data_IF_361528097913
#
_entry.id   IF_361528097913
#
_cell.length_a   1.000
_cell.length_b   1.000
_cell.length_c   1.000
_cell.angle_alpha   90.00
_cell.angle_beta   90.00
_cell.angle_gamma   90.00
#
_symmetry.space_group_name_H-M   'P 1'
#
loop_
_entity.id
_entity.type
_entity.pdbx_description
1 polymer ?
#
# COMPACT_ATOMS: atom_id res chain seq x y z
N UNK A 1 23.02 -8.57 -1.04
CA UNK A 1 22.70 -10.04 -1.97
C UNK A 1 20.96 -9.76 -2.09
N UNK A 2 20.22 -10.10 -1.14
CA UNK A 2 18.97 -10.35 -1.11
C UNK A 2 18.25 -8.80 -0.93
N UNK A 3 18.44 -7.69 -0.69
CA UNK A 3 17.82 -6.80 -0.43
C UNK A 3 18.46 -5.85 -1.76
N UNK A 4 19.34 -6.24 -2.22
CA UNK A 4 19.94 -5.25 -3.37
C UNK A 4 19.02 -6.21 -4.99
N UNK A 5 18.92 -7.38 -4.67
CA UNK A 5 17.90 -8.17 -5.42
C UNK A 5 16.33 -7.63 -5.28
N UNK A 6 15.78 -7.53 -4.35
CA UNK A 6 14.33 -6.69 -3.86
C UNK A 6 14.42 -5.00 -4.49
N UNK A 7 15.40 -4.32 -4.49
CA UNK A 7 15.21 -3.13 -4.92
C UNK A 7 15.36 -3.09 -6.39
N UNK A 8 15.88 -4.29 -7.26
CA UNK A 8 15.75 -4.48 -8.92
C UNK A 8 14.68 -4.80 -8.79
N UNK A 9 14.08 -6.23 -8.54
CA UNK A 9 12.87 -6.77 -8.22
C UNK A 9 11.44 -6.19 -7.90
N UNK A 10 11.40 -5.16 -7.66
CA UNK A 10 10.65 -3.68 -7.53
C UNK A 10 10.68 -2.74 -7.56
N UNK A 11 11.76 -2.33 -8.60
CA UNK A 11 11.69 -1.28 -9.75
C UNK A 11 12.18 -0.10 -8.90
N UNK A 12 12.93 -0.27 -7.40
CA UNK A 12 13.25 0.86 -6.57
C UNK A 12 14.27 1.38 -7.32
N UNK A 13 15.42 0.28 -7.89
CA UNK A 13 16.49 0.98 -8.29
C UNK A 13 16.69 2.01 -9.30
N UNK A 14 16.99 2.71 -9.68
CA UNK A 14 17.23 3.95 -11.07
C UNK A 14 17.26 2.85 -12.17
N UNK A 15 18.03 2.03 -12.35
CA UNK A 15 18.20 1.33 -14.00
C UNK A 15 16.79 0.55 -13.97
N UNK A 16 16.33 0.25 -12.91
CA UNK A 16 14.91 -0.60 -13.07
C UNK A 16 13.79 0.08 -12.73
N UNK A 17 13.45 1.15 -12.49
CA UNK A 17 11.81 1.91 -12.60
C UNK A 17 11.20 2.03 -14.22
N UNK A 18 10.04 1.73 -14.22
CA UNK A 18 9.11 0.97 -14.69
C UNK A 18 8.32 2.50 -15.59
N UNK A 19 7.79 2.53 -16.86
CA UNK A 19 7.62 3.61 -17.47
C UNK A 19 6.20 3.63 -17.50
N UNK A 20 5.22 4.98 -18.02
CA UNK A 20 3.68 5.17 -18.40
C UNK A 20 2.68 4.24 -17.58
N UNK A 21 1.76 4.77 -18.19
CA UNK A 21 1.01 3.90 -17.73
C UNK A 21 0.48 2.20 -17.54
N UNK A 22 1.11 1.49 -18.46
CA UNK A 22 1.16 -0.08 -18.56
C UNK A 22 2.06 -0.06 -17.42
N UNK A 23 3.38 0.23 -17.08
CA UNK A 23 4.34 0.44 -15.78
C UNK A 23 4.08 0.44 -14.76
N UNK A 24 2.66 1.61 -14.05
CA UNK A 24 1.94 1.85 -13.48
C UNK A 24 1.22 0.16 -12.81
N UNK A 25 0.54 0.05 -13.91
CA UNK A 25 -0.28 -1.22 -14.14
C UNK A 25 0.63 -2.60 -13.38
N UNK A 26 1.81 -2.60 -13.73
CA UNK A 26 2.70 -3.61 -13.26
C UNK A 26 2.86 -3.47 -11.90
N UNK A 27 3.13 -2.11 -11.61
CA UNK A 27 4.11 -1.80 -9.98
C UNK A 27 2.40 -2.19 -9.06
N UNK A 28 1.37 -1.86 -9.55
CA UNK A 28 0.20 -1.65 -8.67
C UNK A 28 -0.38 -3.35 -8.61
N UNK A 29 -0.23 -3.85 -10.17
CA UNK A 29 -0.48 -5.69 -9.84
C UNK A 29 0.75 -6.29 -8.77
N UNK A 30 1.88 -5.75 -8.89
CA UNK A 30 3.10 -6.63 -7.97
C UNK A 30 2.62 -5.99 -6.11
N UNK A 31 2.11 -4.87 -6.31
CA UNK A 31 1.77 -4.39 -4.71
C UNK A 31 1.20 -4.60 -4.50
N UNK A 32 -0.17 -5.12 -5.18
CA UNK A 32 -1.58 -5.32 -4.81
C UNK A 32 -2.17 -6.46 -3.25
N UNK A 33 -2.37 -5.92 -2.73
CA UNK A 33 -2.63 -6.36 -1.39
C UNK A 33 -2.19 -5.97 -0.07
N UNK A 34 -0.91 -5.46 -0.44
CA UNK A 34 -0.59 -4.55 0.60
C UNK A 34 -0.90 -3.07 0.78
N UNK A 35 -0.60 -2.83 1.75
CA UNK A 35 -1.11 -1.61 2.58
C UNK A 35 -0.77 -0.35 3.12
N UNK A 36 -0.44 0.52 2.58
CA UNK A 36 0.39 1.70 2.97
C UNK A 36 -0.69 2.64 3.44
N UNK A 37 0.01 3.60 4.03
CA UNK A 37 -0.85 5.00 4.57
C UNK A 37 -0.68 5.66 3.21
N UNK A 38 -2.22 6.41 2.98
CA UNK A 38 -2.99 6.92 1.55
C UNK A 38 -2.13 7.72 1.12
N UNK A 39 -1.44 8.79 2.07
CA UNK A 39 -0.31 9.71 1.88
C UNK A 39 0.77 9.39 1.13
N UNK A 40 1.33 8.11 1.67
CA UNK A 40 2.56 7.62 0.54
C UNK A 40 2.58 6.96 -0.47
N UNK A 41 1.30 6.55 -1.28
CA UNK A 41 1.06 5.95 -2.06
C UNK A 41 1.68 6.72 -3.39
N UNK A 42 1.36 7.69 -3.85
CA UNK A 42 2.28 8.79 -5.00
C UNK A 42 3.27 9.20 -4.51
N UNK A 43 4.16 9.99 -3.36
CA UNK A 43 5.23 10.31 -3.66
C UNK A 43 6.18 9.40 -3.25
N UNK A 44 5.89 8.37 -2.21
CA UNK A 44 6.81 7.59 -1.61
C UNK A 44 7.02 5.72 -2.72
N UNK A 45 5.83 5.27 -2.78
CA UNK A 45 5.99 3.84 -3.24
C UNK A 45 5.65 4.37 -4.95
N UNK A 46 4.46 5.03 -5.58
CA UNK A 46 4.67 4.71 -6.94
C UNK A 46 5.59 5.57 -7.71
N UNK A 47 6.25 6.72 -6.81
CA UNK A 47 7.37 7.78 -7.47
C UNK A 47 8.67 6.88 -7.60
N UNK A 48 8.68 6.09 -6.82
CA UNK A 48 10.12 5.58 -6.68
C UNK A 48 10.34 4.13 -7.30
N UNK A 49 9.44 3.77 -7.78
CA UNK A 49 9.08 2.81 -8.88
C UNK A 49 8.84 3.02 -10.11
N UNK A 50 8.89 4.39 -10.32
CA UNK A 50 8.19 5.08 -11.74
C UNK A 50 8.80 5.80 -11.90
N UNK A 51 9.65 6.06 -13.26
CA UNK A 51 10.25 7.61 -14.10
C UNK A 51 9.42 8.16 -14.48
N UNK A 52 9.80 9.74 -13.95
CA UNK A 52 8.26 10.29 -14.91
C UNK A 52 6.77 9.90 -13.93
N UNK A 53 6.48 9.84 -13.18
CA UNK A 53 5.74 9.20 -12.96
C UNK A 53 4.45 10.81 -12.76
N UNK A 54 3.30 10.60 -13.75
CA UNK A 54 2.21 11.90 -13.24
C UNK A 54 1.15 10.99 -12.86
N UNK A 55 0.36 11.87 -11.67
CA UNK A 55 -0.94 11.33 -11.37
C UNK A 55 -2.22 10.92 -12.45
N UNK A 56 -2.27 11.78 -13.38
CA UNK A 56 -3.06 11.50 -14.64
C UNK A 56 -3.42 9.79 -15.03
N UNK A 57 -1.90 9.35 -14.38
CA UNK A 57 -2.13 8.24 -15.18
C UNK A 57 -2.87 7.10 -14.00
N UNK A 58 -2.78 7.40 -12.75
CA UNK A 58 -3.44 6.40 -12.23
C UNK A 58 -5.07 6.73 -12.20
N UNK A 59 -5.35 8.22 -12.24
CA UNK A 59 -6.76 8.71 -12.15
C UNK A 59 -7.48 7.79 -13.34
N UNK A 60 -6.51 7.85 -14.33
CA UNK A 60 -7.14 7.38 -15.61
C UNK A 60 -7.55 5.70 -15.41
N UNK A 61 -6.44 4.96 -14.78
CA UNK A 61 -6.81 3.35 -14.50
C UNK A 61 -7.87 3.40 -13.89
N UNK A 62 -7.97 4.27 -12.83
CA UNK A 62 -8.92 3.65 -11.71
C UNK A 62 -10.32 4.33 -12.34
N UNK A 63 -10.65 5.13 -13.37
CA UNK A 63 -11.51 5.85 -13.81
C UNK A 63 -12.34 4.62 -15.55
N UNK A 64 -10.80 4.03 -15.93
CA UNK A 64 -11.26 2.89 -17.10
C UNK A 64 -11.65 1.60 -15.79
N UNK A 65 -11.79 1.41 -14.57
CA UNK A 65 -12.13 0.38 -13.82
C UNK A 65 -11.13 -0.69 -13.67
N UNK A 66 -9.79 -0.55 -14.39
CA UNK A 66 -8.83 -1.41 -14.66
C UNK A 66 -7.70 -1.16 -13.00
N UNK A 67 -8.43 -0.56 -12.35
CA UNK A 67 -7.95 -0.47 -10.69
C UNK A 67 -8.88 0.27 -9.82
N UNK A 68 -8.53 -0.39 -8.93
CA UNK A 68 -8.96 -0.47 -7.65
C UNK A 68 -8.52 0.26 -6.18
N UNK A 69 -9.20 0.60 -5.22
CA UNK A 69 -8.24 1.73 -3.80
C UNK A 69 -9.69 1.50 -2.83
N UNK A 70 -8.68 1.21 -1.58
CA UNK A 70 -9.52 1.03 -0.76
C UNK A 70 -8.74 0.21 0.79
N UNK A 71 -9.30 0.16 1.93
CA UNK A 71 -8.76 -0.35 2.78
C UNK A 71 -9.21 -1.83 2.70
N UNK A 72 -8.68 -3.38 3.12
CA UNK A 72 -8.94 -4.37 2.95
C UNK A 72 -9.03 -5.03 4.05
N UNK A 73 -8.17 -3.89 5.39
CA UNK A 73 -8.04 -5.10 6.50
C UNK A 73 -9.20 -4.19 7.25
N UNK A 74 -9.74 -5.47 8.21
CA UNK A 74 -10.56 -4.63 9.48
C UNK A 74 -10.42 -3.32 9.89
N UNK A 75 -10.81 -2.41 10.06
CA UNK A 75 -10.49 -1.69 11.15
C UNK A 75 -10.20 -2.04 12.64
N UNK A 76 -9.50 -1.76 13.25
CA UNK A 76 -9.22 -2.61 14.61
C UNK A 76 -10.54 -1.79 15.91
N UNK A 77 -11.13 -0.53 15.59
CA UNK A 77 -12.09 -0.71 16.50
C UNK A 77 -13.36 -0.95 15.79
N UNK A 78 -13.64 -1.32 14.57
CA UNK A 78 -14.51 -2.22 14.27
C UNK A 78 -14.30 -3.75 14.11
N UNK A 79 -13.14 -4.09 14.69
CA UNK A 79 -12.80 -5.54 14.65
C UNK A 79 -13.08 -6.26 16.48
N UNK A 80 -12.91 -4.97 17.17
CA UNK A 80 -12.87 -5.59 18.53
C UNK A 80 -15.07 -5.17 19.06
N UNK A 81 -15.92 -5.53 18.37
CA UNK A 81 -17.39 -5.12 18.55
C UNK A 81 -17.70 -5.88 20.10
N UNK A 82 -16.79 -6.58 20.52
CA UNK A 82 -17.58 -6.90 22.69
C UNK A 82 -16.66 -6.17 22.92
N UNK A 83 -15.96 -5.25 23.04
CA UNK A 83 -15.24 -3.99 24.10
C UNK A 83 -16.28 -2.72 23.47
N UNK A 84 -17.17 -2.39 23.06
CA UNK A 84 -17.60 -0.81 23.12
C UNK A 84 -17.48 -0.34 24.03
N UNK A 85 -16.56 0.26 24.32
CA UNK A 85 -16.50 1.55 24.94
C UNK A 85 -17.29 2.91 24.32
N UNK A 86 -18.42 3.39 24.64
CA UNK A 86 -18.69 4.57 23.93
C UNK A 86 -18.14 5.68 23.97
N UNK A 87 -17.60 6.02 22.63
CA UNK A 87 -17.15 7.47 22.45
C UNK A 87 -15.41 7.76 21.82
N UNK A 88 -15.31 6.14 21.06
CA UNK A 88 -14.22 6.47 20.08
C UNK A 88 -14.59 6.17 18.83
N UNK A 89 -14.90 7.79 18.10
CA UNK A 89 -15.45 7.31 16.60
C UNK A 89 -13.86 7.44 16.05
N UNK A 90 -13.94 6.88 14.67
CA UNK A 90 -12.67 6.48 13.56
C UNK A 90 -12.43 7.64 13.54
N UNK A 91 -11.59 8.64 13.55
CA UNK A 91 -10.65 9.81 13.22
C UNK A 91 -9.81 9.01 11.79
N UNK A 92 -10.65 10.19 10.49
CA UNK A 92 -9.89 9.95 9.36
C UNK A 92 -8.63 10.69 9.18
N UNK A 93 -7.66 9.99 8.59
CA UNK A 93 -6.03 10.96 8.71
C UNK A 93 -5.49 10.30 7.36
N UNK A 94 -4.82 11.01 6.82
CA UNK A 94 -3.79 10.80 5.68
C UNK A 94 -3.08 9.68 5.31
N UNK A 95 -3.22 9.05 7.24
CA UNK A 95 -2.21 8.05 7.67
C UNK A 95 -3.09 6.46 7.69
N UNK A 96 -4.09 6.50 7.01
CA UNK A 96 -5.25 5.50 7.14
C UNK A 96 -4.73 4.43 6.16
N UNK A 97 -4.17 3.32 6.20
CA UNK A 97 -4.11 2.20 5.47
C UNK A 97 -5.08 1.71 4.29
N UNK A 98 -4.41 1.93 3.20
CA UNK A 98 -5.18 1.63 2.10
C UNK A 98 -4.05 0.80 1.00
N UNK A 99 -4.91 -0.22 0.40
CA UNK A 99 -4.07 -0.55 -1.20
C UNK A 99 -4.16 -0.24 -2.22
N UNK A 100 -3.80 -0.28 -3.33
CA UNK A 100 -3.62 -0.38 -5.14
C UNK A 100 -3.62 -1.51 -5.16
N UNK A 101 -4.69 -2.19 -6.10
CA UNK A 101 -4.70 -2.93 -6.61
C UNK A 101 -5.81 -3.56 -8.15
N UNK A 102 -5.19 -4.18 -8.55
CA UNK A 102 -6.17 -4.42 -10.31
C UNK A 102 -7.60 -5.10 -9.76
N UNK A 103 -8.89 -4.22 -10.24
CA UNK A 103 -10.11 -4.60 -9.70
C UNK A 103 -10.63 -6.00 -9.91
N UNK A 104 -10.05 -6.18 -10.67
CA UNK A 104 -10.25 -8.10 -11.22
C UNK A 104 -9.86 -9.04 -9.57
N UNK A 105 -8.85 -8.19 -8.63
CA UNK A 105 -8.12 -9.33 -8.06
C UNK A 105 -9.09 -8.85 -6.72
N UNK A 106 -10.07 -7.84 -6.34
CA UNK A 106 -10.44 -7.50 -5.49
C UNK A 106 -11.21 -8.44 -4.48
N UNK A 107 -11.61 -9.28 -5.00
CA UNK A 107 -12.50 -10.54 -4.37
C UNK A 107 -11.35 -11.26 -3.97
N UNK A 108 -11.03 -11.89 -3.82
CA UNK A 108 -9.74 -12.69 -3.24
C UNK A 108 -8.58 -11.81 -2.18
N UNK A 109 -8.81 -10.22 -2.87
CA UNK A 109 -8.04 -9.78 -1.52
C UNK A 109 -8.62 -9.28 -0.51
N UNK A 110 -9.92 -8.86 -0.36
CA UNK A 110 -10.81 -8.71 0.53
C UNK A 110 -10.71 -10.16 1.63
N UNK A 111 -11.01 -11.56 0.84
CA UNK A 111 -11.32 -12.70 1.38
C UNK A 111 -9.87 -13.17 2.19
N UNK A 112 -8.93 -12.58 1.67
CA UNK A 112 -7.49 -12.77 2.47
C UNK A 112 -7.14 -11.92 3.56
N UNK A 113 -7.79 -11.17 3.61
CA UNK A 113 -7.95 -9.99 4.80
C UNK A 113 -8.92 -10.70 6.13
N UNK A 114 -9.64 -11.93 6.26
CA UNK A 114 -10.27 -12.13 7.05
C UNK A 114 -11.75 -11.81 7.19
N UNK A 115 -12.09 -11.15 5.65
CA UNK A 115 -13.33 -9.95 6.45
C UNK A 115 -14.66 -10.61 5.78
N UNK A 116 -15.33 -12.25 6.05
CA UNK A 116 -16.16 -13.13 5.44
C UNK A 116 -17.55 -12.60 6.08
N UNK A 117 -17.40 -12.03 7.73
CA UNK A 117 -18.94 -11.97 8.04
C UNK A 117 -19.32 -10.74 7.82
N UNK A 118 -18.68 -9.41 7.46
CA UNK A 118 -19.85 -8.10 7.75
C UNK A 118 -20.59 -7.86 6.49
N UNK A 119 -20.82 -8.98 5.44
CA UNK A 119 -21.63 -8.57 4.44
C UNK A 119 -23.10 -8.55 4.56
N UNK A 120 -23.36 -9.03 5.84
CA UNK A 120 -24.62 -9.54 6.14
C UNK A 120 -25.17 -8.87 7.61
N UNK A 121 -24.29 -7.73 7.99
CA UNK A 121 -24.88 -7.07 9.08
C UNK A 121 -25.94 -5.88 7.87
N UNK A 122 -27.44 -5.81 8.25
CA UNK A 122 -27.79 -4.97 7.56
C UNK A 122 -27.50 -3.50 7.87
N UNK A 123 -26.80 -3.30 9.04
CA UNK A 123 -26.52 -1.60 10.41
C UNK A 123 -25.16 -1.73 9.90
N UNK A 124 -25.06 -0.59 9.62
CA UNK A 124 -23.68 -0.19 9.70
C UNK A 124 -22.81 -0.01 11.29
N UNK A 125 -21.78 0.19 10.98
CA UNK A 125 -21.25 -0.28 12.39
C UNK A 125 -21.40 0.44 13.55
N UNK A 126 -21.70 0.83 14.52
CA UNK A 126 -22.24 1.70 15.38
C UNK A 126 -20.96 2.77 15.50
N UNK A 127 -19.75 2.08 15.52
CA UNK A 127 -18.57 2.97 15.71
C UNK A 127 -18.62 4.01 14.91
N UNK A 128 -19.64 4.24 13.93
CA UNK A 128 -19.48 5.39 12.96
C UNK A 128 -20.37 6.68 13.07
N UNK A 129 -19.95 7.82 12.55
CA UNK A 129 -20.99 8.94 12.75
C UNK A 129 -22.17 8.90 12.44
N UNK A 130 -23.04 9.54 12.49
CA UNK A 130 -24.40 9.80 12.02
C UNK A 130 -23.94 10.16 10.44
N UNK A 131 -23.52 10.87 10.13
CA UNK A 131 -23.59 11.14 8.46
C UNK A 131 -22.64 10.10 7.84
N UNK A 132 -21.53 9.22 8.15
CA UNK A 132 -20.57 7.95 7.87
C UNK A 132 -22.03 7.05 8.06
N UNK A 133 -22.93 6.79 8.73
CA UNK A 133 -24.07 5.90 9.03
C UNK A 133 -24.97 6.35 7.84
N UNK A 134 -25.01 7.64 7.66
CA UNK A 134 -26.50 7.77 6.26
C UNK A 134 -25.97 7.59 5.30
N UNK A 135 -24.54 8.11 4.96
CA UNK A 135 -24.14 7.85 3.45
C UNK A 135 -24.05 6.55 3.42
N UNK A 136 -23.55 5.63 4.06
CA UNK A 136 -23.48 4.14 4.12
C UNK A 136 -24.61 3.58 3.82
N UNK A 137 -26.15 4.16 4.53
CA UNK A 137 -27.48 3.63 3.88
C UNK A 137 -27.80 4.05 2.59
N UNK A 138 -27.13 5.28 1.57
CA UNK A 138 -27.55 5.82 0.67
C UNK A 138 -26.96 5.35 -0.48
N UNK A 139 -25.55 4.86 0.04
CA UNK A 139 -24.83 3.69 -0.81
C UNK A 139 -25.09 2.82 -1.31
N UNK A 140 -25.93 1.96 0.00
CA UNK A 140 -25.94 0.80 -0.15
C UNK A 140 -27.24 0.80 -0.87
N UNK A 141 -28.54 1.44 -0.72
CA UNK A 141 -29.39 1.34 -1.19
C UNK A 141 -29.98 2.05 -2.35
N UNK A 142 -29.27 2.96 -2.85
CA UNK A 142 -29.22 3.73 -4.13
C UNK A 142 -27.63 3.52 -4.85
N UNK A 143 -26.90 2.90 -4.16
CA UNK A 143 -25.86 2.13 -5.13
C UNK A 143 -24.61 3.26 -5.23
N UNK A 144 -23.75 2.89 -6.53
CA UNK A 144 -22.63 4.17 -6.83
C UNK A 144 -23.24 5.75 -6.76
N UNK A 145 -23.16 6.28 -6.61
CA UNK A 145 -23.67 7.72 -6.41
C UNK A 145 -22.69 9.11 -6.52
N UNK A 146 -22.54 10.46 -7.24
CA UNK A 146 -21.50 11.36 -7.57
C UNK A 146 -21.67 11.76 -6.22
N UNK A 147 -21.11 12.85 -5.82
CA UNK A 147 -20.63 13.59 -4.68
C UNK A 147 -22.05 14.41 -4.47
N UNK A 148 -21.98 15.08 -5.51
CA UNK A 148 -23.03 15.92 -5.37
C UNK A 148 -24.90 15.29 -5.24
N UNK A 149 -24.91 14.35 -5.92
CA UNK A 149 -26.07 13.51 -5.45
C UNK A 149 -26.37 12.97 -4.32
N UNK A 150 -25.11 12.62 -3.65
CA UNK A 150 -24.59 12.23 -2.16
C UNK A 150 -25.46 13.19 -1.15
N UNK A 151 -24.61 14.65 -1.42
CA UNK A 151 -24.89 15.96 -0.88
C UNK A 151 -26.19 16.18 -0.60
N UNK A 152 -27.41 15.89 -2.31
CA UNK A 152 -28.91 16.37 -2.03
C UNK A 152 -30.12 15.47 -1.41
N UNK A 153 -29.10 13.87 -1.34
CA UNK A 153 -30.06 12.76 -0.84
C UNK A 153 -29.89 13.01 0.38
N UNK A 154 -28.73 12.99 1.08
CA UNK A 154 -28.52 13.00 2.50
C UNK A 154 -29.12 14.34 3.39
N UNK A 155 -29.24 15.54 2.66
CA UNK A 155 -29.51 16.89 3.20
C UNK A 155 -28.36 17.53 3.78
N UNK A 156 -27.02 16.76 4.05
CA UNK A 156 -26.14 17.28 5.18
C UNK A 156 -25.20 18.23 4.13
N UNK A 157 -24.10 18.94 4.74
CA UNK A 157 -23.79 19.76 4.18
C UNK A 157 -22.17 19.19 3.49
N UNK A 158 -21.56 19.77 2.48
CA UNK A 158 -20.50 19.22 1.73
C UNK A 158 -19.41 18.56 2.64
N UNK A 159 -19.04 19.30 3.52
CA UNK A 159 -17.86 19.29 4.23
C UNK A 159 -18.04 18.12 5.42
N UNK A 160 -19.09 18.26 5.95
CA UNK A 160 -20.28 16.96 6.42
C UNK A 160 -20.11 15.62 5.82
N UNK A 161 -20.62 15.79 4.69
CA UNK A 161 -20.12 14.39 3.19
C UNK A 161 -19.03 14.18 2.92
N UNK A 162 -18.02 14.64 2.68
CA UNK A 162 -16.30 14.86 2.94
C UNK A 162 -15.78 14.03 4.04
N UNK A 163 -16.07 14.73 4.99
CA UNK A 163 -15.67 13.84 6.05
C UNK A 163 -16.06 12.25 6.76
N UNK A 164 -17.50 12.19 6.70
CA UNK A 164 -18.19 11.28 6.47
C UNK A 164 -17.33 9.86 5.38
N UNK A 165 -17.60 10.51 4.36
CA UNK A 165 -16.66 9.91 3.39
C UNK A 165 -15.43 9.72 3.56
N UNK A 166 -14.44 10.14 3.99
CA UNK A 166 -13.52 10.35 4.74
C UNK A 166 -13.48 9.16 5.79
N UNK A 167 -14.39 8.74 6.64
CA UNK A 167 -14.27 7.79 7.67
C UNK A 167 -15.01 7.00 7.09
N UNK A 168 -15.55 6.46 6.24
CA UNK A 168 -15.94 5.59 5.29
C UNK A 168 -14.91 4.88 4.62
N UNK A 169 -13.61 5.39 4.17
CA UNK A 169 -12.80 5.17 3.49
C UNK A 169 -11.25 4.11 4.45
N UNK A 170 -11.53 5.20 5.77
CA UNK A 170 -10.51 5.09 6.78
C UNK A 170 -11.08 4.02 7.61
N UNK A 171 -12.50 3.20 7.83
CA UNK A 171 -12.76 2.32 7.85
C UNK A 171 -12.66 0.95 7.28
N UNK A 172 -12.69 1.14 5.95
CA UNK A 172 -12.46 -0.05 4.04
C UNK A 172 -13.85 -0.17 4.27
N UNK A 173 -14.96 1.00 3.95
CA UNK A 173 -16.64 0.38 3.47
C UNK A 173 -16.60 0.98 2.17
N UNK A 174 -15.76 2.38 2.05
CA UNK A 174 -16.05 3.01 0.77
C UNK A 174 -14.58 2.80 0.50
N UNK A 175 -15.24 3.31 -1.34
CA UNK A 175 -14.29 3.78 -2.42
C UNK A 175 -14.80 4.56 -3.75
N UNK A 176 -13.83 4.92 -4.24
CA UNK A 176 -14.41 6.23 -5.38
C UNK A 176 -13.43 5.34 -6.90
N UNK A 177 -14.72 5.50 -7.80
CA UNK A 177 -13.79 5.48 -8.99
C UNK A 177 -12.58 5.89 -9.60
N UNK A 178 -12.27 7.57 -8.82
CA UNK A 178 -11.05 8.37 -9.06
C UNK A 178 -10.13 8.34 -8.17
N UNK A 179 -8.64 8.20 -7.98
CA UNK A 179 -8.35 7.99 -7.04
C UNK A 179 -7.89 9.71 -6.12
N UNK A 180 -7.82 11.00 -7.21
CA UNK A 180 -7.86 12.13 -6.89
C UNK A 180 -9.30 12.67 -6.34
N UNK A 181 -10.53 11.81 -5.69
CA UNK A 181 -11.32 12.02 -4.33
C UNK A 181 -10.48 11.49 -3.53
N UNK A 182 -9.90 10.51 -3.26
CA UNK A 182 -9.14 10.27 -2.30
C UNK A 182 -8.15 11.30 -2.18
N UNK A 183 -7.39 12.27 -2.96
CA UNK A 183 -6.59 13.48 -3.05
C UNK A 183 -6.91 14.70 -2.07
N UNK A 184 -8.28 14.67 -2.46
CA UNK A 184 -8.96 15.77 -2.19
C UNK A 184 -9.20 15.98 -1.01
N UNK A 185 -9.45 14.70 -0.48
CA UNK A 185 -10.37 14.72 1.25
C UNK A 185 -8.47 14.63 2.37
N UNK A 186 -7.52 13.73 1.44
CA UNK A 186 -6.29 14.40 2.30
C UNK A 186 -5.81 15.64 2.71
N UNK A 187 -5.91 16.27 1.50
CA UNK A 187 -5.61 18.05 1.27
C UNK A 187 -6.66 19.17 1.82
N UNK A 188 -6.41 19.41 3.38
CA UNK A 188 -7.05 20.49 3.94
C UNK A 188 -6.84 21.75 2.91
N UNK A 189 -5.84 21.94 2.64
CA UNK A 189 -6.22 23.35 1.35
C UNK A 189 -6.98 23.04 0.36
N UNK A 190 -7.28 22.15 -0.66
CA UNK A 190 -7.95 21.74 -1.40
C UNK A 190 -9.35 21.79 -1.27
N UNK A 191 -9.92 21.58 -0.03
CA UNK A 191 -10.92 21.43 0.28
C UNK A 191 -11.60 23.01 0.87
N UNK A 192 -10.89 23.53 0.82
CA UNK A 192 -10.97 25.31 1.34
C UNK A 192 -10.61 26.05 0.11
N UNK A 193 -9.94 25.65 -0.73
CA UNK A 193 -10.00 26.15 -2.16
C UNK A 193 -9.37 27.45 -1.86
N UNK A 194 -8.17 27.14 -1.43
CA UNK A 194 -6.91 28.16 -0.59
C UNK A 194 -6.01 28.16 -1.64
N UNK A 195 -5.16 28.57 -2.90
CA UNK A 195 -4.06 28.48 -3.21
C UNK A 195 -4.20 28.70 -5.37
N UNK A 196 -3.28 29.47 -5.78
CA UNK A 196 -2.90 29.79 -6.87
C UNK A 196 -3.43 28.94 -8.06
N UNK A 197 -3.59 27.73 -7.76
CA UNK A 197 -3.91 26.71 -8.75
C UNK A 197 -5.70 26.82 -8.83
N UNK A 198 -6.56 27.33 -8.69
CA UNK A 198 -8.01 27.89 -9.01
C UNK A 198 -9.00 27.68 -10.54
N UNK A 199 -7.93 27.49 -11.17
CA UNK A 199 -8.59 27.39 -12.23
C UNK A 199 -8.31 26.18 -13.09
N UNK A 200 -8.20 25.05 -12.73
CA UNK A 200 -7.72 23.95 -13.49
C UNK A 200 -8.67 22.17 -13.17
N UNK A 201 -8.95 22.55 -11.88
CA UNK A 201 -9.28 20.96 -11.47
C UNK A 201 -10.53 21.40 -10.63
N UNK A 202 -11.86 20.59 -10.77
CA UNK A 202 -13.36 20.90 -9.61
C UNK A 202 -12.81 20.93 -8.45
N UNK A 203 -13.19 21.20 -7.71
CA UNK A 203 -13.41 20.83 -6.43
C UNK A 203 -13.61 19.25 -5.79
N UNK A 204 -14.34 18.21 -6.71
CA UNK A 204 -14.45 17.04 -6.35
C UNK A 204 -14.54 16.37 -7.78
N UNK A 205 -13.33 15.66 -7.62
CA UNK A 205 -13.01 14.80 -8.78
C UNK A 205 -14.09 14.00 -9.47
N UNK A 206 -13.96 13.68 -11.33
CA UNK A 206 -15.15 12.85 -11.67
C UNK A 206 -15.16 11.51 -10.88
N UNK A 207 -15.90 10.59 -10.96
CA UNK A 207 -16.20 9.60 -10.27
C UNK A 207 -17.29 9.07 -9.18
N UNK A 208 -17.59 8.13 -9.01
CA UNK A 208 -18.79 8.16 -8.14
C UNK A 208 -18.39 7.26 -6.92
N UNK A 209 -18.95 7.39 -5.72
CA UNK A 209 -18.82 6.85 -4.66
C UNK A 209 -18.92 5.78 -4.24
N UNK A 210 -18.64 4.67 -4.00
CA UNK A 210 -19.75 3.10 -3.88
C UNK A 210 -19.23 2.46 -2.54
N UNK A 211 -19.52 1.64 -1.92
CA UNK A 211 -19.03 0.63 -0.72
C UNK A 211 -18.12 -0.29 -1.56
N UNK A 212 -17.01 0.00 -1.08
CA UNK A 212 -15.97 -0.97 -1.39
C UNK A 212 -16.86 -2.83 -1.78
N UNK A 213 -17.34 -3.44 -0.86
CA UNK A 213 -17.36 -4.42 -0.97
C UNK A 213 -18.83 -4.95 -2.09
N UNK A 214 -19.79 -4.04 -1.98
CA UNK A 214 -20.43 -3.88 -3.26
C UNK A 214 -19.78 -3.59 -5.05
N UNK A 215 -19.04 -2.99 -4.71
CA UNK A 215 -18.32 -2.18 -5.97
C UNK A 215 -17.30 -3.20 -6.46
N UNK A 216 -16.94 -4.56 -5.64
CA UNK A 216 -15.76 -5.74 -5.95
C UNK A 216 -16.70 -6.40 -6.11
N UNK A 217 -17.83 -7.05 -5.73
CA UNK A 217 -18.76 -8.28 -5.65
C UNK A 217 -19.58 -7.90 -7.11
N UNK A 218 -19.68 -6.64 -7.61
CA UNK A 218 -20.13 -6.49 -8.58
C UNK A 218 -19.28 -6.83 -10.29
N UNK A 219 -18.13 -6.43 -9.81
CA UNK A 219 -17.06 -7.04 -10.80
C UNK A 219 -16.89 -8.56 -11.51
N UNK A 220 -16.97 -9.65 -9.76
CA UNK A 220 -16.91 -10.48 -9.74
C UNK A 220 -18.24 -11.38 -10.38
N UNK A 221 -19.73 -11.03 -10.18
CA UNK A 221 -20.76 -11.49 -10.79
C UNK A 221 -20.65 -11.47 -12.26
N UNK A 222 -20.11 -10.50 -13.24
CA UNK A 222 -20.00 -9.97 -14.56
C UNK A 222 -18.37 -11.51 -15.13
N UNK A 223 -17.66 -12.03 -14.34
CA UNK A 223 -16.76 -12.70 -14.47
C UNK A 223 -16.86 -14.42 -14.02
N UNK A 224 -17.96 -14.77 -12.97
CA UNK A 224 -18.02 -15.66 -13.02
C UNK A 224 -19.03 -17.15 -13.27
N UNK A 225 -17.69 -17.38 -14.03
CA UNK A 225 -18.21 -19.07 -14.84
C UNK A 225 -18.03 -20.09 -12.85
N UNK A 226 -19.26 -20.70 -12.23
CA UNK A 226 -19.36 -21.21 -11.59
C UNK A 226 -17.90 -22.23 -10.74
N UNK A 227 -17.59 -21.63 -9.69
CA UNK A 227 -16.66 -22.99 -9.37
C UNK A 227 -16.36 -22.79 -7.46
N UNK A 228 -16.66 -23.76 -6.76
CA UNK A 228 -16.04 -24.05 -5.53
C UNK A 228 -17.17 -23.59 -4.40
N UNK A 229 -17.51 -25.25 -3.54
CA UNK A 229 -17.94 -24.97 -2.43
C UNK A 229 -17.02 -25.03 -0.80
N UNK A 230 -16.06 -24.21 -1.21
CA UNK A 230 -15.16 -24.90 -0.19
C UNK A 230 -15.16 -22.96 0.58
N UNK A 231 -14.86 -23.00 1.74
CA UNK A 231 -14.75 -21.78 2.69
C UNK A 231 -14.01 -20.83 1.75
N UNK A 232 -14.17 -19.21 1.96
CA UNK A 232 -13.72 -18.16 0.62
C UNK A 232 -12.17 -18.13 1.71
N UNK A 233 -11.75 -18.22 2.78
CA UNK A 233 -10.50 -18.29 2.64
C UNK A 233 -9.72 -19.52 2.17
N UNK A 234 -10.01 -20.57 2.36
CA UNK A 234 -9.60 -21.33 1.08
C UNK A 234 -8.89 -21.05 -0.49
N UNK A 235 -9.78 -20.25 -0.91
CA UNK A 235 -9.88 -19.83 -2.07
C UNK A 235 -9.05 -18.80 -2.20
N UNK A 236 -8.51 -17.68 -1.31
CA UNK A 236 -7.46 -17.00 -1.14
C UNK A 236 -6.48 -17.55 -1.42
N UNK A 237 -6.17 -18.15 -0.76
CA UNK A 237 -4.82 -18.90 -0.50
C UNK A 237 -3.93 -18.97 -1.66
N UNK A 238 -3.92 -19.77 -2.79
CA UNK A 238 -3.60 -19.56 -4.06
C UNK A 238 -3.24 -18.39 -4.49
N UNK A 239 -4.02 -17.42 -4.45
CA UNK A 239 -4.08 -15.81 -5.12
C UNK A 239 -3.12 -15.20 -4.19
N UNK A 240 -3.22 -15.69 -3.07
CA UNK A 240 -2.35 -14.83 -2.06
C UNK A 240 -0.49 -15.50 -2.63
N UNK A 241 -0.59 -16.37 -2.15
CA UNK A 241 0.85 -17.64 -2.39
C UNK A 241 1.37 -16.64 -4.11
N UNK A 242 0.35 -16.71 -4.77
CA UNK A 242 1.18 -16.13 -6.03
C UNK A 242 1.15 -14.55 -5.98
N UNK A 243 0.71 -13.84 -5.12
CA UNK A 243 1.23 -12.22 -4.94
C UNK A 243 2.40 -12.11 -4.26
N UNK A 244 2.43 -12.65 -3.31
CA UNK A 244 3.82 -12.75 -2.17
C UNK A 244 4.93 -12.81 -3.60
N UNK A 245 4.95 -14.09 -3.83
CA UNK A 245 5.78 -14.54 -5.05
C UNK A 245 6.23 -13.47 -5.72
N UNK A 246 5.03 -13.10 -6.55
CA UNK A 246 5.22 -11.90 -7.50
C UNK A 246 6.21 -10.67 -6.95
N UNK A 247 5.85 -9.96 -5.24
CA UNK A 247 5.70 -9.12 -4.94
C UNK A 247 6.97 -9.32 -4.36
N UNK A 248 8.20 -10.28 -4.00
CA UNK A 248 9.24 -10.46 -3.08
C UNK A 248 9.95 -11.14 -4.03
N UNK A 249 10.26 -12.06 -5.04
CA UNK A 249 10.56 -13.22 -5.86
C UNK A 249 10.78 -14.38 -4.85
N UNK A 250 11.14 -14.26 -3.82
CA UNK A 250 11.70 -15.34 -3.05
C UNK A 250 10.42 -14.88 -1.68
N UNK A 251 10.03 -16.30 -1.18
CA UNK A 251 8.86 -16.06 -0.33
C UNK A 251 9.64 -16.82 0.88
N UNK A 252 9.45 -16.68 2.51
CA UNK A 252 9.90 -17.35 3.47
C UNK A 252 9.23 -16.98 4.56
N UNK A 253 8.89 -17.82 5.65
CA UNK A 253 8.54 -17.59 7.28
C UNK A 253 8.46 -16.13 7.46
N UNK A 254 9.72 -15.14 7.82
CA UNK A 254 10.20 -14.43 8.58
C UNK A 254 9.26 -12.66 7.68
N UNK A 255 9.35 -13.07 6.37
CA UNK A 255 8.63 -12.21 5.71
C UNK A 255 7.73 -11.37 5.54
N UNK A 256 6.65 -12.72 6.35
CA UNK A 256 5.40 -12.12 6.45
C UNK A 256 5.03 -11.24 7.48
N UNK A 257 6.05 -11.09 8.19
CA UNK A 257 6.27 -9.78 9.29
C UNK A 257 5.62 -8.32 8.61
N UNK A 258 5.92 -8.15 7.53
CA UNK A 258 5.16 -6.92 6.78
C UNK A 258 4.37 -7.08 6.44
N UNK A 259 3.27 -7.87 6.19
CA UNK A 259 2.39 -8.62 5.75
C UNK A 259 1.20 -8.56 6.73
N UNK A 260 0.14 -8.13 6.43
CA UNK A 260 -0.99 -8.13 7.15
C UNK A 260 -2.24 -9.06 7.07
N UNK A 261 -1.85 -9.61 6.17
CA UNK A 261 -2.76 -11.03 5.82
C UNK A 261 -3.36 -12.14 6.82
N UNK A 262 -4.50 -12.03 6.88
CA UNK A 262 -4.80 -12.86 7.77
C UNK A 262 -4.72 -14.41 7.81
N UNK A 263 -3.48 -15.38 6.65
CA UNK A 263 -3.63 -16.28 6.38
C UNK A 263 -1.94 -16.40 7.23
N UNK A 264 -1.99 -18.15 7.67
CA UNK A 264 -1.16 -18.36 8.56
C UNK A 264 0.05 -19.18 6.99
N UNK A 265 1.37 -18.68 7.65
CA UNK A 265 2.52 -19.82 7.29
C UNK A 265 2.31 -21.13 6.22
N UNK A 266 1.78 -21.89 7.39
CA UNK A 266 1.20 -23.59 7.55
C UNK A 266 0.29 -23.35 6.05
N UNK A 267 -0.52 -22.52 6.42
CA UNK A 267 -1.69 -22.84 4.86
C UNK A 267 -0.92 -22.09 3.39
N UNK A 268 -0.35 -21.54 3.29
CA UNK A 268 0.91 -21.04 2.77
C UNK A 268 1.78 -21.76 1.98
N UNK A 269 2.48 -22.72 3.24
CA UNK A 269 3.79 -23.60 3.26
C UNK A 269 2.72 -24.68 2.29
N UNK A 270 1.90 -25.51 2.70
CA UNK A 270 0.49 -26.54 1.85
C UNK A 270 0.89 -25.86 0.38
N UNK A 271 0.01 -24.78 0.21
CA UNK A 271 0.44 -24.11 -1.17
C UNK A 271 1.32 -24.42 -1.83
N UNK A 272 2.52 -23.69 -1.35
CA UNK A 272 3.82 -23.57 -1.95
C UNK A 272 4.35 -24.97 -2.34
N UNK A 273 4.33 -26.07 -1.59
CA UNK A 273 4.90 -27.43 -2.00
C UNK A 273 3.91 -28.19 -3.09
N UNK A 274 2.60 -27.51 -3.01
CA UNK A 274 1.67 -28.08 -4.28
C UNK A 274 2.36 -27.43 -5.66
N UNK A 275 2.40 -26.22 -5.52
CA UNK A 275 2.87 -25.24 -6.41
C UNK A 275 4.27 -25.50 -7.02
N UNK A 276 5.43 -26.10 -6.02
CA UNK A 276 6.71 -26.92 -6.43
C UNK A 276 6.57 -28.03 -6.93
N UNK A 277 5.45 -29.05 -6.38
CA UNK A 277 5.26 -30.66 -7.21
C UNK A 277 4.83 -30.23 -8.80
N UNK A 278 4.24 -29.06 -8.81
CA UNK A 278 3.92 -28.71 -10.04
C UNK A 278 5.05 -28.36 -10.95
N UNK A 279 6.24 -27.99 -10.71
CA UNK A 279 7.15 -26.88 -11.42
C UNK A 279 6.93 -25.77 -11.42
N UNK A 280 6.16 -25.07 -11.20
CA UNK A 280 5.87 -23.73 -11.47
C UNK A 280 6.71 -22.80 -10.64
N UNK A 281 7.42 -23.15 -8.73
CA UNK A 281 8.02 -22.94 -8.05
C UNK A 281 9.57 -23.81 -8.34
N UNK A 282 10.18 -23.04 -7.28
CA UNK A 282 11.30 -23.94 -6.71
C UNK A 282 11.26 -23.81 -4.98
N UNK A 283 11.67 -24.89 -4.40
CA UNK A 283 11.58 -24.85 -3.17
C UNK A 283 12.92 -24.92 -2.55
N UNK A 284 14.28 -24.28 -1.75
CA UNK A 284 15.44 -24.55 -0.99
C UNK A 284 15.65 -23.32 -0.37
N UNK A 285 16.73 -22.78 -0.59
CA UNK A 285 17.41 -22.03 0.22
C UNK A 285 18.36 -20.95 -0.87
N UNK A 286 17.62 -19.73 -0.44
CA UNK A 286 17.64 -18.72 -2.04
C UNK A 286 18.57 -17.37 -0.73
N UNK A 287 18.27 -17.47 0.50
CA UNK A 287 18.57 -16.35 1.35
C UNK A 287 19.51 -16.81 2.19
N UNK A 288 20.47 -16.82 2.59
CA UNK A 288 20.72 -17.00 3.96
C UNK A 288 20.64 -16.52 5.14
N UNK A 289 21.02 -17.21 6.54
CA UNK A 289 20.53 -16.39 7.73
C UNK A 289 19.34 -16.76 8.29
N UNK A 290 17.76 -17.30 7.48
CA UNK A 290 17.14 -17.58 7.93
C UNK A 290 17.10 -19.39 8.20
N UNK A 291 15.81 -19.38 9.05
CA UNK A 291 15.54 -21.05 8.62
C UNK A 291 14.50 -21.02 8.31
N UNK A 292 14.25 -22.59 7.58
CA UNK A 292 12.62 -22.88 7.16
C UNK A 292 12.86 -23.29 6.01
N UNK A 293 12.22 -23.29 4.82
CA UNK A 293 12.04 -23.68 3.51
C UNK A 293 11.18 -21.96 3.44
N UNK A 294 12.02 -22.16 2.00
CA UNK A 294 12.06 -21.12 1.26
C UNK A 294 11.33 -21.27 -0.28
N UNK A 295 10.85 -20.20 -0.84
CA UNK A 295 10.05 -20.89 -2.24
C UNK A 295 10.43 -19.73 -3.41
N UNK A 296 10.62 -20.00 -4.50
CA UNK A 296 10.70 -18.87 -5.25
C UNK A 296 10.63 -19.05 -6.62
N UNK A 297 10.08 -18.24 -7.37
CA UNK A 297 9.92 -17.83 -8.92
C UNK A 297 10.89 -18.59 -9.58
N UNK A 298 11.03 -18.97 -11.06
CA UNK A 298 12.28 -19.80 -11.47
C UNK A 298 13.25 -18.41 -11.63
N UNK A 299 12.54 -16.86 -12.22
CA UNK A 299 13.12 -15.88 -12.93
C UNK A 299 13.67 -15.17 -11.82
N UNK A 300 12.92 -15.43 -10.47
CA UNK A 300 13.49 -14.71 -8.95
C UNK A 300 15.22 -15.24 -8.91
N UNK A 301 14.77 -16.66 -8.94
CA UNK A 301 16.12 -17.49 -8.79
C UNK A 301 17.07 -17.68 -9.67
N UNK A 302 17.19 -16.92 -11.14
CA UNK A 302 18.08 -16.82 -12.00
C UNK A 302 17.87 -15.32 -12.22
N UNK A 303 17.91 -14.20 -11.89
CA UNK A 303 18.04 -12.63 -11.12
C UNK A 303 18.83 -12.92 -9.88
N UNK A 304 18.44 -13.86 -8.43
CA UNK A 304 19.38 -13.41 -7.92
C UNK A 304 20.81 -14.52 -8.42
N UNK A 305 20.92 -15.52 -9.09
CA UNK A 305 22.17 -16.20 -9.98
C UNK A 305 22.71 -14.69 -10.71
N UNK A 306 22.35 -13.75 -11.47
CA UNK A 306 23.05 -13.14 -12.40
C UNK A 306 23.70 -12.03 -11.63
N UNK A 307 22.52 -11.51 -10.42
CA UNK A 307 23.30 -10.80 -9.57
C UNK A 307 24.55 -10.96 -8.44
N UNK A 308 24.84 -11.91 -8.39
CA UNK A 308 25.82 -13.18 -7.77
C UNK A 308 27.30 -12.69 -8.89
N UNK A 309 26.91 -13.21 -9.97
CA UNK A 309 27.91 -12.99 -11.06
C UNK A 309 28.30 -11.67 -11.17
N UNK A 310 27.21 -10.84 -11.80
CA UNK A 310 27.73 -9.32 -12.27
C UNK A 310 28.27 -8.75 -10.67
N UNK A 311 29.01 -9.05 -10.01
CA UNK A 311 29.26 -8.47 -8.48
C UNK A 311 30.46 -8.09 -8.38
N UNK A 312 31.35 -8.43 -10.16
CA UNK A 312 32.60 -8.17 -10.14
C UNK A 312 33.62 -6.35 -10.23
N UNK A 313 33.73 -6.00 -9.60
CA UNK A 313 34.56 -4.84 -9.61
C UNK A 313 34.18 -3.65 -10.20
N UNK A 314 34.11 -2.82 -9.02
CA UNK A 314 34.15 -0.94 -9.32
C UNK A 314 32.33 -0.05 -9.16
N UNK A 315 31.80 -0.76 -9.21
CA UNK A 315 30.54 -0.18 -9.25
C UNK A 315 30.23 0.93 -7.64
N UNK A 316 30.43 2.26 -7.93
CA UNK A 316 30.24 3.20 -7.08
C UNK A 316 28.79 2.78 -5.82
N UNK A 317 29.18 3.14 -4.56
CA UNK A 317 28.25 2.42 -3.95
C UNK A 317 27.37 3.69 -3.55
N UNK A 318 25.74 3.12 -3.28
CA UNK A 318 24.81 3.62 -3.92
C UNK A 318 23.55 3.69 -2.34
N UNK A 319 23.31 4.58 -2.21
CA UNK A 319 22.32 4.62 -0.80
C UNK A 319 21.16 5.16 -1.72
N UNK A 320 20.67 4.07 -0.72
CA UNK A 320 18.82 4.08 -1.21
C UNK A 320 17.80 4.51 0.05
N UNK A 321 17.10 5.57 -0.39
CA UNK A 321 15.91 6.09 0.53
C UNK A 321 14.76 5.90 0.50
N UNK A 322 14.13 5.06 1.60
CA UNK A 322 13.05 4.80 1.12
C UNK A 322 11.81 5.12 1.98
N UNK A 323 10.58 5.11 2.24
CA UNK A 323 9.65 5.29 3.03
C UNK A 323 9.79 4.35 4.19
N UNK A 324 9.53 4.40 5.50
CA UNK A 324 9.13 3.45 6.00
C UNK A 324 7.76 2.49 6.16
N UNK A 325 7.22 3.66 5.53
CA UNK A 325 5.16 2.63 4.72
C UNK A 325 6.14 1.86 3.54
N UNK A 326 7.13 1.46 2.70
CA UNK A 326 7.22 0.93 1.90
C UNK A 326 7.58 -0.51 2.33
N UNK A 327 6.96 -1.57 1.29
CA UNK A 327 6.94 -3.35 1.41
C UNK A 327 8.54 -3.80 1.63
N UNK A 328 9.32 -2.54 1.27
CA UNK A 328 10.94 -2.99 1.75
C UNK A 328 11.37 -2.31 2.72
N UNK A 329 10.59 -1.75 3.79
CA UNK A 329 10.84 -1.64 4.90
C UNK A 329 11.06 -3.06 5.70
N UNK A 330 12.24 -3.87 5.61
CA UNK A 330 12.28 -4.78 6.22
C UNK A 330 12.99 -4.46 7.04
N UNK A 331 13.95 -3.50 8.02
CA UNK A 331 14.48 -3.35 9.17
C UNK A 331 13.71 -3.53 10.77
N UNK A 332 14.39 -4.49 11.12
CA UNK A 332 14.07 -5.47 12.19
C UNK A 332 13.05 -6.08 12.34
N UNK A 333 13.60 -6.66 10.57
CA UNK A 333 11.95 -7.87 10.02
C UNK A 333 12.83 -9.13 9.54
N UNK A 334 13.45 -8.99 9.08
CA UNK A 334 14.73 -9.87 8.08
C UNK A 334 15.84 -9.34 7.93
N UNK A 335 16.02 -7.63 8.25
CA UNK A 335 17.72 -6.90 8.93
C UNK A 335 18.03 -6.83 9.97
N UNK A 336 18.97 -6.70 10.54
CA UNK A 336 19.38 -6.47 11.89
C UNK A 336 19.15 -5.29 12.17
N UNK A 337 18.71 -4.43 13.77
CA UNK A 337 18.49 -3.53 13.69
C UNK A 337 16.99 -3.65 14.61
N UNK A 338 17.15 -2.14 15.06
CA UNK A 338 15.18 -1.92 15.49
C UNK A 338 14.39 -1.61 14.58
N UNK A 339 13.25 -2.12 14.60
CA UNK A 339 11.69 -2.15 13.84
C UNK A 339 11.47 -0.74 13.38
N UNK A 340 11.24 -0.55 12.52
CA UNK A 340 11.33 1.14 11.79
C UNK A 340 9.90 1.57 11.56
N UNK A 341 8.99 2.23 12.05
CA UNK A 341 7.45 2.33 12.53
C UNK A 341 6.97 2.69 11.39
N UNK A 342 6.15 2.02 9.88
CA UNK A 342 5.73 2.31 9.10
C UNK A 342 4.88 3.86 8.67
N UNK A 343 5.24 4.48 8.88
CA UNK A 343 4.86 5.90 9.07
C UNK A 343 5.37 7.39 7.66
N UNK A 344 4.00 7.99 7.29
CA UNK A 344 5.23 8.45 5.99
C UNK A 344 5.85 9.32 6.45
N UNK A 345 6.82 10.16 7.36
CA UNK A 345 7.23 10.97 7.64
C UNK A 345 8.70 10.36 7.94
N UNK A 346 8.98 9.10 8.20
CA UNK A 346 9.33 8.22 8.36
C UNK A 346 10.68 7.58 7.39
N UNK A 347 11.82 7.59 7.44
CA UNK A 347 12.48 6.92 5.92
C UNK A 347 13.72 6.06 6.38
N UNK A 348 13.72 4.84 5.85
CA UNK A 348 15.07 4.14 5.73
C UNK A 348 16.36 4.31 4.92
N UNK A 349 17.15 3.96 5.21
CA UNK A 349 18.54 4.44 4.24
C UNK A 349 19.22 2.86 3.81
N UNK A 350 19.23 2.77 3.06
CA UNK A 350 20.48 1.48 2.88
C UNK A 350 21.40 1.71 2.10
N UNK A 351 22.67 1.04 2.17
CA UNK A 351 23.85 1.42 1.51
C UNK A 351 23.96 0.16 0.58
N UNK A 352 24.48 -0.47 -0.51
CA UNK A 352 24.71 -1.85 -1.07
C UNK A 352 23.28 -2.85 -0.63
N UNK A 353 22.17 -2.84 0.06
CA UNK A 353 21.28 -3.48 0.25
C UNK A 353 21.54 -3.69 2.20
N UNK A 354 22.62 -3.30 2.90
CA UNK A 354 22.98 -2.99 4.06
C UNK A 354 21.65 -1.91 4.70
N UNK A 355 20.97 -2.60 5.77
CA UNK A 355 20.24 -1.37 6.46
C UNK A 355 21.75 -0.50 7.40
N UNK A 356 21.22 0.83 7.15
CA UNK A 356 22.59 1.61 7.08
C UNK A 356 22.20 2.84 8.80
N UNK A 357 20.66 3.47 8.10
CA UNK A 357 20.08 4.06 9.63
C UNK A 357 18.77 4.67 9.35
N UNK A 358 17.45 4.87 10.29
CA UNK A 358 16.40 5.58 10.07
C UNK A 358 16.32 6.43 10.27
N UNK A 359 15.79 7.59 9.24
CA UNK A 359 14.97 8.88 9.44
C UNK A 359 14.20 9.39 10.30
N UNK A 360 14.01 9.58 11.32
CA UNK A 360 12.49 10.01 12.19
C UNK A 360 11.96 11.36 12.01
N UNK A 361 10.45 10.95 11.47
CA UNK A 361 10.17 12.19 11.20
C UNK A 361 10.03 13.30 12.52
N UNK A 362 9.99 13.22 13.00
CA UNK A 362 10.20 14.24 14.80
C UNK A 362 11.75 15.10 15.13
N UNK A 363 12.93 14.06 14.26
CA UNK A 363 13.93 14.51 14.52
C UNK A 363 14.38 15.82 13.48
N UNK A 364 13.81 15.65 12.06
CA UNK A 364 14.17 16.96 11.41
C UNK A 364 13.19 18.42 11.51
N UNK A 365 12.66 18.76 12.75
CA UNK A 365 12.93 20.01 12.69
C UNK A 365 13.38 20.48 14.19
N UNK A 366 14.02 19.65 14.28
CA UNK A 366 15.41 20.33 15.61
C UNK A 366 16.63 19.31 15.52
N UNK A 367 17.72 20.80 15.08
CA UNK A 367 18.90 19.98 14.32
C UNK A 367 19.21 20.25 13.08
N UNK A 368 19.17 21.38 12.76
CA UNK A 368 20.30 21.73 11.84
C UNK A 368 21.86 21.39 12.17
N UNK A 369 23.05 20.44 11.78
CA UNK A 369 23.92 20.55 12.30
C UNK A 369 24.94 21.48 11.67
N UNK A 370 25.25 22.82 12.44
CA UNK A 370 25.73 24.07 12.15
C UNK A 370 26.91 23.45 11.14
N UNK A 371 27.20 24.17 10.14
CA UNK A 371 28.48 24.52 8.85
C UNK A 371 29.40 24.88 10.16
N UNK A 372 30.17 23.68 11.01
CA UNK A 372 31.45 24.24 11.69
C UNK A 372 32.25 24.45 10.52
N UNK A 373 32.60 25.59 9.60
CA UNK A 373 33.50 25.58 8.68
C UNK A 373 34.79 25.82 9.30
N UNK A 374 35.26 24.81 9.00
CA UNK A 374 37.12 24.45 8.88
C UNK A 374 37.73 25.89 7.87
N UNK A 375 37.81 27.03 8.26
CA UNK A 375 38.56 27.55 7.77
C UNK A 375 40.28 27.71 8.55
N UNK A 376 40.99 27.22 7.80
CA UNK A 376 42.51 27.24 7.49
C UNK A 376 42.55 28.69 7.32
N UNK A 377 43.02 29.73 8.62
CA UNK A 377 43.92 30.70 8.88
C UNK A 377 44.46 30.17 8.84
N UNK A 378 46.35 30.66 7.75
CA UNK A 378 47.26 31.20 8.11
C UNK A 378 47.48 32.32 8.69
N UNK A 379 48.40 32.40 9.87
CA UNK A 379 48.98 33.77 10.56
C UNK A 379 50.13 33.71 10.44
N UNK A 380 50.52 34.55 9.06
CA UNK A 380 51.70 34.97 8.81
C UNK A 380 52.17 36.08 9.16
N UNK A 381 52.74 36.90 10.49
CA UNK A 381 53.38 37.90 10.80
C UNK A 381 54.56 37.73 12.01
N UNK A 382 56.01 37.68 11.30
CA UNK A 382 57.12 38.63 11.10
C UNK A 382 57.19 39.76 12.53
N UNK A 383 58.62 38.83 12.94
CA UNK A 383 59.83 39.59 12.96
C UNK A 383 59.54 40.73 14.32
N UNK A 384 59.81 40.84 14.92
CA UNK A 384 60.89 41.59 15.85
C UNK A 384 61.75 40.82 17.44
#
# INVERSE_FOLDING_TARGET
GFMRFLFQWQHVSSGSRLHGEAGLLDVIAQLAGFEAAASAWEPHLLRTRLAKYEPEWLDRLCLSGAVSWGRLSPHPRLAQESACTPGRRIVPTAVAPISLFPREQGGWLLAAFGDEGRTQTPDPPAGLSDVARDLSRVLRDGGASFFADLVRSTGRLSSEVEDGLWELVAAGLATADGFDNLRALMDPRRRRAEGRERSRRPRHSAGRWSLLRIAISHSLSAHATQHSAFSPQHAAVEPVARQLLRRYGVVFRDLLGRESLALSWRDLLVQYRRMELQGEIRGGRFVGGFTGEQFALPEAVESLRAMRTGNESGAASHDIKLSASDPLNLAGVILPGPRVPAVPSNFVVFRDGAFVRAVLGRESADRLPEQTEWSGQAKQVRQE
#
